data_IF_263583566496
#
_entry.id   IF_263583566496
#
_cell.length_a   1.000
_cell.length_b   1.000
_cell.length_c   1.000
_cell.angle_alpha   90.00
_cell.angle_beta   90.00
_cell.angle_gamma   90.00
#
_symmetry.space_group_name_H-M   'P 1'
#
loop_
_entity.id
_entity.type
_entity.pdbx_description
1 polymer ?
#
# COMPACT_ATOMS: atom_id res chain seq x y z
N UNK A 1 4.14 5.76 -19.22
CA UNK A 1 4.74 5.98 -18.56
C UNK A 1 4.01 5.71 -17.27
N UNK A 2 4.76 4.94 -16.50
CA UNK A 2 4.43 4.76 -14.68
C UNK A 2 4.74 5.87 -13.96
N UNK A 3 3.80 5.92 -12.91
CA UNK A 3 3.56 6.77 -12.20
C UNK A 3 4.76 7.06 -10.93
N UNK A 4 5.03 5.48 -10.80
CA UNK A 4 6.05 5.59 -9.40
C UNK A 4 7.56 5.94 -10.07
N UNK A 5 8.06 5.90 -11.36
CA UNK A 5 9.39 5.66 -11.84
C UNK A 5 10.22 5.09 -11.54
N UNK A 6 9.73 3.37 -11.42
CA UNK A 6 10.87 2.41 -10.91
C UNK A 6 11.27 2.21 -12.22
N UNK A 7 12.96 1.59 -12.00
CA UNK A 7 13.74 1.14 -12.45
C UNK A 7 12.86 -0.47 -12.89
N UNK A 8 13.01 -1.01 -13.85
CA UNK A 8 12.84 -2.39 -14.08
C UNK A 8 14.03 -2.62 -14.57
N UNK A 9 13.90 -4.51 -14.30
CA UNK A 9 15.01 -5.09 -14.77
C UNK A 9 14.27 -5.54 -16.12
N UNK A 10 15.81 -6.36 -16.98
CA UNK A 10 15.35 -7.04 -18.48
C UNK A 10 13.92 -7.92 -18.02
N UNK A 11 12.80 -7.74 -18.80
CA UNK A 11 11.54 -8.64 -18.81
C UNK A 11 11.16 -8.20 -17.82
N UNK A 12 10.95 -7.29 -16.63
CA UNK A 12 10.37 -7.26 -15.91
C UNK A 12 9.09 -5.81 -16.47
N UNK A 13 7.79 -6.33 -16.35
CA UNK A 13 6.75 -5.87 -16.60
C UNK A 13 5.93 -4.81 -15.38
N UNK A 14 5.13 -3.86 -15.23
CA UNK A 14 4.23 -3.95 -14.38
C UNK A 14 3.22 -4.28 -14.83
N UNK A 15 2.35 -5.14 -13.80
CA UNK A 15 1.29 -5.77 -13.87
C UNK A 15 0.21 -4.78 -13.48
N UNK A 16 0.26 -4.15 -11.81
CA UNK A 16 -0.67 -3.29 -11.53
C UNK A 16 0.11 -2.29 -10.64
N UNK A 17 0.04 -0.92 -10.56
CA UNK A 17 0.34 0.24 -10.37
C UNK A 17 -0.74 0.75 -8.83
N UNK A 18 -0.65 1.07 -7.82
CA UNK A 18 -1.52 1.46 -6.90
C UNK A 18 -1.39 2.27 -6.54
N UNK A 19 -1.10 4.12 -6.59
CA UNK A 19 -1.25 4.56 -5.44
C UNK A 19 -1.85 4.69 -3.72
N UNK A 20 -1.28 4.66 -2.81
CA UNK A 20 -1.44 4.74 -1.82
C UNK A 20 -0.69 5.30 -0.71
N UNK A 21 -1.55 5.94 0.15
CA UNK A 21 -1.09 6.63 1.30
C UNK A 21 -0.54 5.72 2.95
N UNK A 22 0.87 5.25 2.27
CA UNK A 22 1.57 4.48 2.94
C UNK A 22 1.65 4.51 4.44
N UNK A 23 0.69 5.03 5.35
CA UNK A 23 0.85 5.28 6.74
C UNK A 23 1.22 3.91 7.46
N UNK A 24 2.33 3.44 8.26
CA UNK A 24 2.70 2.34 8.81
C UNK A 24 1.56 1.83 10.08
N UNK A 25 0.93 1.38 10.12
CA UNK A 25 -0.04 1.21 11.28
C UNK A 25 0.88 0.17 11.95
N UNK A 26 0.49 0.49 13.60
CA UNK A 26 1.41 -0.40 14.56
C UNK A 26 0.26 -1.52 14.91
N UNK A 27 0.13 -2.97 14.90
CA UNK A 27 -0.39 -3.52 15.54
C UNK A 27 -1.05 -3.66 17.46
N UNK A 28 -0.20 -2.49 17.55
CA UNK A 28 -0.31 -2.15 19.57
C UNK A 28 -1.03 -0.94 19.37
N UNK A 29 -1.91 -0.85 20.00
CA UNK A 29 -3.38 -0.09 20.47
C UNK A 29 -2.61 0.94 20.77
N UNK A 30 -1.90 1.04 21.70
CA UNK A 30 -1.34 2.63 22.15
C UNK A 30 -0.89 3.33 21.35
N UNK A 31 0.33 2.10 20.14
CA UNK A 31 1.04 3.38 19.12
C UNK A 31 -0.21 3.69 18.20
N UNK A 32 -1.23 2.78 17.70
CA UNK A 32 -2.25 3.37 16.77
C UNK A 32 -2.73 4.75 17.15
N UNK A 33 -3.17 4.66 18.90
CA UNK A 33 -3.50 6.28 19.14
C UNK A 33 -2.80 7.15 19.01
N UNK A 34 -1.57 7.08 19.64
CA UNK A 34 -0.33 7.58 18.79
C UNK A 34 -0.11 8.36 17.91
N UNK A 35 -0.25 7.49 16.89
CA UNK A 35 -0.17 7.35 15.38
C UNK A 35 -1.20 8.27 14.91
N UNK A 36 -2.15 8.10 15.53
CA UNK A 36 -3.48 9.05 15.14
C UNK A 36 -3.65 10.17 15.70
N UNK A 37 -2.91 10.62 16.73
CA UNK A 37 -2.75 12.20 16.81
C UNK A 37 -1.49 12.58 16.10
N UNK A 38 -0.62 11.58 15.98
CA UNK A 38 0.76 11.91 15.06
C UNK A 38 0.36 12.80 13.49
N UNK A 39 -0.72 11.78 13.06
CA UNK A 39 -1.17 12.10 11.77
C UNK A 39 -2.24 13.22 11.66
N UNK A 40 -2.81 13.72 12.52
CA UNK A 40 -3.22 14.81 12.62
C UNK A 40 -2.47 15.95 12.90
N UNK A 41 -1.35 15.93 13.27
CA UNK A 41 -0.07 16.90 13.42
C UNK A 41 0.50 17.11 12.56
N UNK A 42 0.86 16.11 11.51
CA UNK A 42 1.51 15.74 10.36
C UNK A 42 0.03 16.72 9.07
N UNK A 43 -0.51 16.09 9.29
CA UNK A 43 -1.58 17.09 8.24
C UNK A 43 -1.84 18.80 8.52
N UNK A 44 -1.93 18.95 9.68
CA UNK A 44 -1.58 20.43 10.14
C UNK A 44 -0.35 20.89 9.43
N UNK A 45 0.53 20.55 9.82
CA UNK A 45 1.68 21.14 9.49
C UNK A 45 2.10 20.40 7.80
N UNK A 46 1.48 19.82 7.20
CA UNK A 46 1.30 19.50 5.58
C UNK A 46 2.10 18.36 5.37
N UNK A 47 2.46 17.53 6.18
CA UNK A 47 3.39 16.05 5.77
C UNK A 47 2.34 15.31 5.36
N UNK A 48 2.80 14.99 4.12
CA UNK A 48 2.19 13.42 3.43
C UNK A 48 3.26 12.44 3.44
N UNK A 49 2.62 11.51 3.29
CA UNK A 49 3.61 10.21 2.78
C UNK A 49 2.21 10.03 1.37
N UNK A 50 2.90 10.23 0.07
CA UNK A 50 1.97 9.42 -0.83
C UNK A 50 3.25 8.33 -1.16
N UNK A 51 2.49 7.30 -1.85
CA UNK A 51 3.32 5.91 -2.44
C UNK A 51 2.67 5.38 -3.45
N UNK A 52 2.96 4.30 -3.85
CA UNK A 52 2.94 3.61 -4.78
C UNK A 52 3.64 2.17 -4.32
N UNK A 53 2.27 1.14 -4.60
CA UNK A 53 2.58 -0.38 -4.54
C UNK A 53 2.90 -0.51 -5.73
N UNK A 54 3.89 -0.85 -6.52
CA UNK A 54 3.78 -1.55 -7.92
C UNK A 54 4.21 -2.96 -7.88
N UNK A 55 3.42 -3.85 -8.55
CA UNK A 55 3.17 -5.61 -8.05
C UNK A 55 3.80 -5.32 -10.09
N UNK A 56 5.10 -5.96 -10.01
CA UNK A 56 5.38 -6.17 -11.29
C UNK A 56 5.59 -8.18 -11.30
N UNK A 57 5.67 -8.78 -12.73
CA UNK A 57 5.84 -10.19 -12.92
C UNK A 57 7.04 -10.80 -11.92
N UNK A 58 7.85 -9.87 -11.55
CA UNK A 58 9.10 -10.63 -11.29
C UNK A 58 8.95 -10.23 -9.33
N UNK A 59 8.28 -9.36 -8.85
CA UNK A 59 8.66 -8.65 -7.41
C UNK A 59 7.44 -7.61 -7.33
N UNK A 60 7.81 -7.27 -5.93
CA UNK A 60 6.81 -6.41 -5.19
C UNK A 60 7.25 -5.15 -4.64
N UNK A 61 7.24 -4.30 -5.02
CA UNK A 61 7.72 -2.95 -4.24
C UNK A 61 6.96 -2.02 -3.70
N UNK A 62 7.61 -1.39 -2.72
CA UNK A 62 6.83 -0.09 -1.90
C UNK A 62 7.16 0.93 -2.62
N UNK A 63 6.97 2.06 -2.88
CA UNK A 63 7.60 3.12 -3.11
C UNK A 63 6.66 4.47 -2.56
N UNK A 64 7.85 4.88 -1.38
CA UNK A 64 7.12 6.22 -0.90
C UNK A 64 8.01 7.24 -0.90
N UNK A 65 7.09 8.64 -0.67
CA UNK A 65 7.64 9.90 -0.66
C UNK A 65 7.31 10.57 0.49
N UNK A 66 8.03 11.17 1.17
CA UNK A 66 7.84 11.70 1.97
C UNK A 66 7.49 13.39 1.52
N UNK A 67 6.82 14.09 2.08
CA UNK A 67 6.39 15.71 1.34
C UNK A 67 6.39 16.04 3.01
N UNK A 68 7.20 17.14 2.74
CA UNK A 68 6.53 18.24 4.34
C UNK A 68 6.23 19.88 3.36
N UNK A 69 5.81 20.81 4.14
CA UNK A 69 5.41 21.92 4.11
C UNK A 69 3.98 21.67 2.61
N UNK A 70 3.26 20.97 2.34
CA UNK A 70 2.91 20.29 1.11
C UNK A 70 3.35 20.17 -0.31
N UNK A 71 4.50 21.12 -0.28
CA UNK A 71 5.50 20.88 -1.58
C UNK A 71 6.86 20.40 -1.49
N UNK A 72 7.51 20.35 -0.29
CA UNK A 72 9.09 19.70 -0.47
C UNK A 72 9.03 18.51 -0.25
N UNK A 73 9.15 18.11 -1.75
CA UNK A 73 9.95 16.53 -1.32
C UNK A 73 11.35 16.16 -0.47
N UNK A 74 10.57 15.78 0.57
CA UNK A 74 12.16 15.59 1.61
C UNK A 74 12.45 13.89 1.47
N UNK A 75 12.46 13.35 0.63
CA UNK A 75 12.90 12.03 0.60
C UNK A 75 12.19 10.55 -0.31
N UNK A 76 12.72 9.94 -0.65
CA UNK A 76 11.91 8.96 -1.77
C UNK A 76 12.78 7.35 -0.98
N UNK A 77 11.56 6.62 -0.74
CA UNK A 77 12.11 5.24 0.02
C UNK A 77 11.18 4.44 -0.79
N UNK A 78 12.21 3.18 -1.13
CA UNK A 78 11.87 2.38 -1.75
C UNK A 78 12.16 0.47 -1.14
N UNK A 79 11.14 -0.08 -0.99
CA UNK A 79 10.96 -1.27 -0.56
C UNK A 79 10.63 -2.28 -1.28
N UNK A 80 11.29 -3.52 -0.86
CA UNK A 80 11.53 -4.76 -1.53
C UNK A 80 10.58 -5.45 -0.57
N UNK A 81 9.36 -5.81 -0.95
CA UNK A 81 8.17 -6.86 -0.30
C UNK A 81 9.09 -8.33 -0.82
N UNK A 82 9.45 -8.41 0.83
CA UNK A 82 10.19 -9.82 0.36
C UNK A 82 9.10 -10.98 0.75
N UNK A 83 8.65 -12.56 -0.05
CA UNK A 83 8.12 -13.32 0.57
C UNK A 83 7.66 -13.68 1.98
N UNK A 84 9.40 -14.08 2.67
CA UNK A 84 9.64 -13.98 3.90
C UNK A 84 9.29 -13.01 5.06
N UNK A 85 9.24 -12.36 4.69
CA UNK A 85 8.22 -10.98 5.14
C UNK A 85 6.82 -10.78 5.70
N UNK A 86 6.07 -11.76 4.94
CA UNK A 86 4.61 -11.37 4.93
C UNK A 86 4.09 -12.36 5.66
N UNK A 87 3.48 -12.28 6.77
CA UNK A 87 2.64 -12.85 7.73
C UNK A 87 1.24 -12.88 6.56
N UNK A 88 0.78 -12.11 6.23
CA UNK A 88 -0.86 -12.31 6.06
C UNK A 88 -1.01 -11.35 4.71
N UNK A 89 -2.02 -11.98 4.58
CA UNK A 89 -2.21 -10.85 2.59
C UNK A 89 -3.85 -11.46 2.31
N UNK A 90 -4.46 -10.21 2.01
CA UNK A 90 -5.58 -10.30 1.53
C UNK A 90 -6.13 -9.21 1.70
N UNK A 91 -7.82 -9.04 1.48
CA UNK A 91 -8.31 -7.75 1.12
C UNK A 91 -9.38 -7.76 2.41
N UNK A 92 -10.03 -6.28 2.46
CA UNK A 92 -10.63 -5.95 3.69
C UNK A 92 -12.00 -5.52 2.79
N UNK A 93 -13.13 -5.74 3.05
CA UNK A 93 -14.28 -5.05 2.23
C UNK A 93 -15.08 -4.54 3.20
N UNK A 94 -14.79 -2.58 3.55
CA UNK A 94 -15.61 -1.85 4.50
C UNK A 94 -16.88 -1.61 4.14
N UNK A 95 -17.62 -2.47 5.15
CA UNK A 95 -19.20 -1.50 4.80
C UNK A 95 -19.48 0.01 5.46
N UNK A 96 -20.24 0.12 4.46
CA UNK A 96 -20.40 1.92 5.35
C UNK A 96 -21.94 1.88 6.09
N UNK A 97 -21.31 2.39 7.21
CA UNK A 97 -22.50 2.40 8.40
C UNK A 97 -24.00 2.82 7.86
N UNK A 98 -24.14 3.34 6.70
CA UNK A 98 -25.46 2.83 6.20
C UNK A 98 -25.86 2.17 5.44
N UNK A 99 -25.11 1.45 4.82
CA UNK A 99 -25.21 -0.14 3.86
C UNK A 99 -26.09 0.64 2.39
N UNK A 100 -25.98 1.50 2.04
CA UNK A 100 -26.28 2.60 0.87
C UNK A 100 -25.87 2.60 -0.19
N UNK A 101 -24.03 3.14 -0.47
CA UNK A 101 -23.49 3.37 -1.69
C UNK A 101 -22.46 3.12 -1.61
N UNK A 102 -21.35 2.97 -0.74
CA UNK A 102 -20.03 3.02 -1.09
C UNK A 102 -19.21 1.88 -0.45
N UNK A 103 -18.92 0.55 -1.04
CA UNK A 103 -18.54 -0.06 -0.78
C UNK A 103 -16.95 0.25 -0.97
N UNK A 104 -16.21 0.19 0.24
CA UNK A 104 -14.41 0.42 0.24
C UNK A 104 -13.90 -1.06 -0.70
N UNK A 105 -12.77 -1.23 -0.96
CA UNK A 105 -12.25 -2.46 -0.81
C UNK A 105 -10.70 -2.15 -0.18
N UNK A 106 -9.83 -2.55 0.91
CA UNK A 106 -8.73 -2.19 0.79
C UNK A 106 -7.38 -3.61 0.84
N UNK A 107 -6.70 -3.67 0.03
CA UNK A 107 -5.34 -4.49 0.00
C UNK A 107 -4.92 -4.37 0.81
N UNK A 108 -4.87 -5.52 2.39
CA UNK A 108 -4.56 -5.58 3.59
C UNK A 108 -2.98 -6.77 3.22
N UNK A 109 -2.47 -6.28 3.54
CA UNK A 109 -0.61 -7.23 4.47
C UNK A 109 -0.11 -6.89 5.23
N UNK A 110 -0.25 -7.68 6.44
CA UNK A 110 0.98 -7.76 7.42
C UNK A 110 2.29 -8.08 7.40
N UNK A 111 3.08 -7.60 7.64
CA UNK A 111 4.35 -8.18 8.05
C UNK A 111 4.81 -7.99 9.48
N UNK A 112 5.82 -8.91 9.97
CA UNK A 112 6.47 -9.24 11.52
C UNK A 112 6.44 -7.79 12.24
N UNK A 113 6.92 -6.96 11.41
CA UNK A 113 6.63 -5.59 12.13
C UNK A 113 5.75 -4.12 11.96
N UNK A 114 5.32 -4.21 10.52
CA UNK A 114 4.54 -3.19 10.50
C UNK A 114 2.85 -4.27 9.54
N UNK A 115 1.82 -3.40 9.41
CA UNK A 115 0.20 -4.03 9.05
C UNK A 115 0.10 -2.81 8.26
N UNK A 116 -0.26 -2.78 6.68
CA UNK A 116 -0.12 -2.01 5.66
C UNK A 116 -1.97 -2.40 5.19
N UNK A 117 -2.52 -1.08 4.68
CA UNK A 117 -3.80 -1.01 4.45
C UNK A 117 -3.90 -0.50 3.42
N UNK A 118 -3.98 -0.47 2.07
CA UNK A 118 -4.37 0.08 0.54
C UNK A 118 -5.66 -0.02 0.33
N UNK A 119 -6.52 1.49 0.38
CA UNK A 119 -7.59 1.93 -0.53
C UNK A 119 -7.42 1.69 -2.07
N UNK A 120 -8.47 0.72 -2.68
CA UNK A 120 -8.30 0.27 -3.97
C UNK A 120 -9.83 0.80 -4.41
N UNK A 121 -8.91 2.18 -4.66
CA UNK A 121 -10.15 2.96 -5.32
C UNK A 121 -11.02 2.78 -6.82
N UNK A 122 -10.14 1.58 -7.70
CA UNK A 122 -10.42 1.08 -8.84
C UNK A 122 -11.32 0.08 -8.28
N UNK A 123 -11.30 -1.09 -7.50
CA UNK A 123 -12.31 -2.15 -7.48
C UNK A 123 -13.36 -1.91 -6.71
N UNK A 124 -14.21 -2.24 -7.59
CA UNK A 124 -15.91 -2.41 -7.02
C UNK A 124 -16.64 -4.24 -6.68
N UNK A 125 -15.31 -5.19 -6.93
CA UNK A 125 -16.01 -6.69 -6.60
C UNK A 125 -15.26 -7.04 -6.26
N UNK A 126 -15.69 -8.15 -5.39
CA UNK A 126 -14.78 -9.39 -4.55
C UNK A 126 -13.97 -9.94 -5.56
N UNK A 127 -14.26 -10.04 -6.53
CA UNK A 127 -13.97 -10.89 -7.85
C UNK A 127 -12.23 -10.03 -8.01
N UNK A 128 -12.85 -9.28 -8.35
CA UNK A 128 -11.16 -8.30 -8.41
C UNK A 128 -10.28 -8.09 -7.59
N UNK A 129 -10.60 -7.84 -6.36
CA UNK A 129 -10.01 -7.90 -5.03
C UNK A 129 -9.28 -9.26 -5.13
N UNK A 130 -9.93 -10.12 -5.08
CA UNK A 130 -8.97 -11.61 -5.40
C UNK A 130 -8.30 -11.84 -6.02
N UNK A 131 -8.71 -11.74 -7.63
CA UNK A 131 -7.89 -11.48 -8.56
C UNK A 131 -6.14 -10.52 -8.35
N UNK A 132 -6.61 -9.70 -7.50
CA UNK A 132 -5.61 -8.67 -6.73
C UNK A 132 -4.50 -9.26 -6.07
N UNK A 133 -5.16 -9.52 -4.92
CA UNK A 133 -4.40 -10.42 -3.98
C UNK A 133 -3.95 -11.92 -4.66
N UNK A 134 -4.42 -12.44 -5.46
CA UNK A 134 -3.57 -13.61 -6.30
C UNK A 134 -2.57 -13.01 -7.13
N UNK A 135 -2.41 -11.74 -8.05
CA UNK A 135 -1.09 -11.46 -8.42
C UNK A 135 -0.62 -10.84 -7.67
N UNK A 136 -0.31 -10.56 -6.55
CA UNK A 136 0.05 -10.25 -5.48
C UNK A 136 1.24 -11.11 -5.05
N UNK A 137 0.22 -12.54 -4.34
CA UNK A 137 0.70 -13.66 -3.76
C UNK A 137 1.69 -14.70 -5.27
N UNK A 138 1.57 -14.16 -6.23
CA UNK A 138 2.32 -14.91 -7.23
C UNK A 138 3.45 -14.39 -7.50
N UNK A 139 3.65 -12.31 -7.74
CA UNK A 139 4.69 -12.00 -7.87
C UNK A 139 5.53 -12.38 -6.58
N UNK A 140 5.20 -12.31 -5.29
CA UNK A 140 5.88 -12.77 -4.32
C UNK A 140 6.61 -13.93 -4.39
N UNK A 141 6.24 -15.02 -5.31
CA UNK A 141 6.59 -16.39 -4.88
C UNK A 141 7.49 -16.62 -6.23
N UNK A 142 7.53 -15.26 -7.22
CA UNK A 142 8.47 -15.16 -8.52
C UNK A 142 9.63 -16.24 -8.07
N UNK A 143 9.74 -17.58 -9.10
CA UNK A 143 10.85 -17.49 -8.30
C UNK A 143 12.04 -17.46 -9.60
N UNK A 144 13.30 -16.73 -9.59
CA UNK A 144 14.07 -16.47 -10.72
C UNK A 144 14.96 -17.77 -11.49
#
# INVERSE_FOLDING_TARGET
MSKSNLTLNPNEEIIVELEAELWATSSNIFARIIGFIWRIIALIFGIRRKGFLVITNQRVVEISHNFACWVFNTGREIKYVLPSSIKELGYIKEGTFCGCCCQAYHLFYESYTQSTSILLSSIHSDEEALKLVDTFYRALNYKQ
#
